data_IF_910978395900
#
_entry.id   IF_910978395900
#
_cell.length_a   1.000
_cell.length_b   1.000
_cell.length_c   1.000
_cell.angle_alpha   90.00
_cell.angle_beta   90.00
_cell.angle_gamma   90.00
#
_symmetry.space_group_name_H-M   'P 1'
#
loop_
_entity.id
_entity.type
_entity.pdbx_description
1 polymer ?
#
# COMPACT_ATOMS: atom_id res chain seq x y z
N UNK A 1 10.44 -14.71 8.04
CA UNK A 1 8.92 -15.18 7.02
C UNK A 1 8.03 -14.18 7.33
N UNK A 2 7.27 -13.49 7.94
CA UNK A 2 6.43 -12.73 7.74
C UNK A 2 6.99 -11.02 7.42
N UNK A 3 7.97 -10.58 7.82
CA UNK A 3 9.04 -9.48 7.01
C UNK A 3 8.79 -9.76 5.57
N UNK A 4 9.01 -11.09 4.68
CA UNK A 4 8.88 -11.18 3.05
C UNK A 4 7.64 -11.28 2.61
N UNK A 5 6.52 -11.91 3.32
CA UNK A 5 4.99 -11.47 3.26
C UNK A 5 4.55 -9.74 2.79
N UNK A 6 4.99 -9.18 4.18
CA UNK A 6 4.65 -8.16 3.96
C UNK A 6 5.08 -7.32 2.64
N UNK A 7 6.81 -7.36 2.44
CA UNK A 7 7.40 -6.78 1.28
C UNK A 7 6.59 -7.32 -0.06
N UNK A 8 6.34 -8.02 -0.14
CA UNK A 8 5.82 -8.93 -1.43
C UNK A 8 3.98 -8.70 -1.72
N UNK A 9 3.52 -8.22 -0.82
CA UNK A 9 2.09 -7.26 -0.59
C UNK A 9 2.29 -6.38 -1.05
N UNK A 10 3.19 -5.30 -0.36
CA UNK A 10 3.39 -4.37 -0.67
C UNK A 10 4.40 -4.29 -2.43
N UNK A 11 4.66 -5.05 -2.89
CA UNK A 11 5.25 -5.04 -4.25
C UNK A 11 4.31 -4.97 -5.11
N UNK A 12 3.22 -5.67 -4.92
CA UNK A 12 1.67 -5.46 -5.75
C UNK A 12 0.97 -4.28 -5.23
N UNK A 13 0.88 -3.73 -4.05
CA UNK A 13 0.02 -2.52 -3.97
C UNK A 13 1.11 -1.14 -4.70
N UNK A 14 2.56 -1.80 -5.07
CA UNK A 14 3.09 -0.52 -5.93
C UNK A 14 3.06 -0.46 -7.00
N UNK A 15 2.62 -1.90 -7.58
CA UNK A 15 2.07 -1.96 -9.10
C UNK A 15 1.07 -1.07 -9.32
N UNK A 16 0.22 -1.64 -8.82
CA UNK A 16 -0.96 -0.94 -8.41
C UNK A 16 -1.32 0.41 -8.77
N UNK A 17 -0.18 1.00 -8.17
CA UNK A 17 -0.05 2.79 -7.98
C UNK A 17 0.64 2.77 -8.81
N UNK A 18 1.59 2.52 -9.77
CA UNK A 18 2.16 2.72 -10.79
C UNK A 18 1.24 2.52 -11.81
N UNK A 19 0.05 1.20 -12.07
CA UNK A 19 -0.42 1.19 -12.96
C UNK A 19 -1.66 2.62 -13.08
N UNK A 20 -1.97 3.02 -12.12
CA UNK A 20 -3.16 4.12 -11.68
C UNK A 20 -2.27 5.75 -11.79
N UNK A 21 -1.01 5.61 -12.13
CA UNK A 21 -0.53 6.67 -11.37
C UNK A 21 -0.33 7.60 -10.33
N UNK A 22 -0.18 6.57 -9.20
CA UNK A 22 -0.63 7.55 -7.85
C UNK A 22 1.01 7.92 -7.35
N UNK A 23 1.53 8.52 -7.96
CA UNK A 23 2.70 8.74 -7.92
C UNK A 23 3.52 8.81 -6.45
N UNK A 24 3.05 9.63 -5.67
CA UNK A 24 3.20 10.07 -4.27
C UNK A 24 3.03 8.75 -3.44
N UNK A 25 2.04 7.50 -3.36
CA UNK A 25 2.14 6.24 -2.93
C UNK A 25 3.29 5.35 -3.46
N UNK A 26 3.35 5.70 -5.14
CA UNK A 26 4.69 4.55 -4.93
C UNK A 26 6.01 4.99 -4.54
N UNK A 27 6.46 6.16 -4.64
CA UNK A 27 7.16 6.82 -3.61
C UNK A 27 7.43 6.18 -2.37
N UNK A 28 6.38 6.10 -1.62
CA UNK A 28 5.70 5.84 0.21
C UNK A 28 6.16 4.28 -0.24
N UNK A 29 5.35 3.44 -0.51
CA UNK A 29 5.79 2.15 -0.79
C UNK A 29 6.90 1.22 -1.24
N UNK A 30 7.68 2.54 -1.98
CA UNK A 30 9.03 2.23 -2.25
C UNK A 30 10.26 2.21 -1.04
N UNK A 31 10.10 3.67 -0.13
CA UNK A 31 10.97 3.62 1.11
C UNK A 31 10.03 3.22 2.39
N UNK A 32 8.80 2.18 2.34
CA UNK A 32 8.44 1.28 3.31
C UNK A 32 9.20 -0.18 3.14
N UNK A 33 8.85 -0.44 1.71
CA UNK A 33 10.04 -1.81 1.58
C UNK A 33 11.98 -1.55 2.02
N UNK A 34 12.37 -0.69 1.39
CA UNK A 34 13.73 -0.75 1.73
C UNK A 34 13.97 -0.23 3.58
N UNK A 35 12.94 -0.01 4.01
CA UNK A 35 13.17 0.02 5.69
C UNK A 35 12.83 -0.93 5.94
N UNK A 36 12.29 -2.22 5.32
CA UNK A 36 11.58 -3.24 5.64
C UNK A 36 13.38 -4.63 5.57
N UNK A 37 13.15 -4.03 4.32
CA UNK A 37 14.69 -4.98 3.58
C UNK A 37 15.95 -4.64 4.67
N UNK A 38 16.27 -3.65 5.31
CA UNK A 38 16.93 -3.27 6.12
C UNK A 38 17.31 -3.13 7.70
N UNK A 39 15.83 -3.74 8.00
CA UNK A 39 15.16 -3.69 9.58
C UNK A 39 15.55 -4.93 9.93
N UNK A 40 16.43 -5.73 10.58
CA UNK A 40 15.95 -6.68 11.72
C UNK A 40 14.96 -6.18 12.92
N UNK A 41 14.04 -5.90 12.67
CA UNK A 41 13.19 -6.20 13.99
C UNK A 41 12.04 -4.96 14.25
N UNK A 42 12.00 -3.94 13.29
CA UNK A 42 11.43 -2.49 13.67
C UNK A 42 9.99 -2.82 12.44
N UNK A 43 9.03 -4.03 12.11
CA UNK A 43 8.66 -4.11 11.23
C UNK A 43 7.35 -3.37 11.10
N UNK A 44 6.81 -3.21 12.50
CA UNK A 44 5.65 -2.83 13.33
C UNK A 44 5.36 -1.68 13.49
N UNK A 45 6.83 -0.66 13.62
CA UNK A 45 6.70 0.75 13.32
C UNK A 45 6.74 1.21 11.63
N UNK A 46 7.46 0.75 11.10
CA UNK A 46 7.35 0.88 9.32
C UNK A 46 5.96 0.77 9.03
N UNK A 47 5.19 -0.33 9.40
CA UNK A 47 4.41 -0.59 8.86
C UNK A 47 3.01 0.20 9.57
N UNK A 48 3.03 0.86 10.81
CA UNK A 48 2.09 2.34 11.30
C UNK A 48 1.83 3.34 10.56
N UNK A 49 3.64 4.06 10.08
CA UNK A 49 3.88 5.02 9.55
C UNK A 49 3.33 4.82 8.25
N UNK A 50 3.55 3.51 7.55
CA UNK A 50 3.33 3.04 5.68
C UNK A 50 1.60 3.49 5.82
N UNK A 51 0.88 2.68 7.32
CA UNK A 51 -0.72 2.78 6.70
C UNK A 51 -1.12 4.43 7.16
N UNK A 52 -0.50 4.84 7.85
CA UNK A 52 -0.61 6.33 8.83
C UNK A 52 -2.17 6.19 9.03
N UNK A 53 -2.65 7.05 9.30
CA UNK A 53 -4.54 7.33 10.34
C UNK A 53 -4.72 8.83 9.91
N UNK A 54 -6.10 8.94 9.69
CA UNK A 54 -6.37 9.69 8.72
C UNK A 54 -6.45 10.36 7.62
N UNK A 55 -6.89 11.63 7.06
CA UNK A 55 -7.08 11.98 5.62
C UNK A 55 -5.60 11.92 4.68
N UNK A 56 -5.94 11.02 3.79
CA UNK A 56 -4.51 10.51 2.96
C UNK A 56 -4.09 9.58 3.75
N UNK A 57 -4.72 8.58 4.66
CA UNK A 57 -4.08 7.35 5.04
C UNK A 57 -4.58 6.32 3.81
N UNK A 58 -3.70 4.72 3.90
CA UNK A 58 -3.84 3.94 2.93
C UNK A 58 -5.15 3.42 3.06
N UNK A 59 -5.81 3.31 3.81
CA UNK A 59 -7.37 3.21 4.23
C UNK A 59 -8.76 4.03 4.04
N UNK A 60 -8.12 5.29 3.67
CA UNK A 60 -8.36 6.43 3.20
C UNK A 60 -8.73 6.67 2.08
N UNK A 61 -7.78 6.39 1.02
CA UNK A 61 -6.90 6.14 -0.28
C UNK A 61 -8.36 5.82 -1.49
N UNK A 62 -8.14 6.65 -2.35
CA UNK A 62 -9.67 6.31 -2.87
C UNK A 62 -9.24 7.01 -4.58
N UNK A 63 -9.24 5.93 -5.50
CA UNK A 63 -8.75 5.86 -6.79
C UNK A 63 -10.07 6.44 -7.98
N UNK A 64 -10.15 7.39 -8.36
CA UNK A 64 -10.98 8.15 -9.23
C UNK A 64 -10.30 9.09 -9.94
N UNK A 65 -10.67 9.44 -11.23
CA UNK A 65 -10.04 9.88 -12.10
C UNK A 65 -10.33 11.90 -11.82
N UNK A 66 -11.70 11.85 -10.89
CA UNK A 66 -11.18 13.43 -10.51
C UNK A 66 -10.51 13.75 -9.59
N UNK A 67 -9.91 13.13 -9.18
CA UNK A 67 -8.00 12.96 -8.55
C UNK A 67 -7.09 12.62 -9.07
N UNK A 68 -7.35 13.06 -10.28
CA UNK A 68 -6.67 12.85 -11.34
C UNK A 68 -5.74 11.53 -11.67
N UNK A 69 -6.40 10.35 -11.31
CA UNK A 69 -5.91 9.07 -11.30
C UNK A 69 -6.06 8.44 -12.33
N UNK A 70 -5.20 7.84 -13.16
CA UNK A 70 -5.53 6.91 -14.45
C UNK A 70 -6.21 5.33 -13.80
N UNK A 71 -7.66 5.02 -14.63
CA UNK A 71 -8.22 4.31 -14.53
C UNK A 71 -8.48 3.11 -15.51
N UNK A 72 -7.65 2.27 -14.80
CA UNK A 72 -7.27 0.94 -16.47
C UNK A 72 -9.01 -0.11 -16.40
N UNK A 73 -9.45 0.07 -15.69
CA UNK A 73 -10.80 -0.26 -15.06
C UNK A 73 -12.04 0.48 -14.68
N UNK A 74 -13.13 0.06 -14.58
CA UNK A 74 -14.35 1.00 -13.80
C UNK A 74 -13.57 1.27 -12.39
N UNK A 75 -14.09 2.18 -11.99
CA UNK A 75 -13.97 3.00 -10.35
C UNK A 75 -14.05 1.83 -9.30
N UNK A 76 -15.50 1.24 -9.38
CA UNK A 76 -15.46 0.27 -8.84
C UNK A 76 -14.58 -0.95 -8.45
N UNK A 77 -14.16 -1.45 -9.62
CA UNK A 77 -13.34 -2.52 -9.46
C UNK A 77 -11.76 -2.28 -9.52
N UNK A 78 -11.69 -1.03 -9.62
CA UNK A 78 -10.38 -0.39 -9.20
C UNK A 78 -10.29 -0.22 -7.51
N UNK A 79 -11.42 0.46 -7.26
CA UNK A 79 -11.26 0.42 -5.62
C UNK A 79 -11.59 -0.72 -4.70
N UNK A 80 -12.22 -1.52 -5.67
CA UNK A 80 -12.40 -2.80 -4.39
C UNK A 80 -10.95 -3.79 -4.84
N UNK A 81 -10.37 -3.43 -5.30
CA UNK A 81 -8.80 -4.43 -6.02
C UNK A 81 -7.80 -3.30 -4.54
N UNK A 82 -7.94 -2.11 -4.45
CA UNK A 82 -7.44 -1.28 -3.46
C UNK A 82 -7.75 -1.69 -2.15
N UNK A 83 -9.25 -2.00 -2.19
CA UNK A 83 -9.74 -2.45 -0.51
C UNK A 83 -8.80 -3.82 -0.12
N UNK A 84 -9.09 -4.94 -1.06
CA UNK A 84 -8.12 -6.34 -0.82
C UNK A 84 -7.38 -6.27 -0.85
N UNK A 85 -6.13 -5.60 -1.02
CA UNK A 85 -4.82 -5.30 -0.75
C UNK A 85 -4.27 -4.67 0.50
N UNK A 86 -5.33 -3.61 0.86
CA UNK A 86 -5.14 -2.90 1.78
C UNK A 86 -5.77 -3.91 3.21
N UNK A 87 -6.61 -5.34 3.20
CA UNK A 87 -6.85 -5.72 3.80
C UNK A 87 -5.65 -6.95 3.85
N UNK A 88 -5.63 -7.31 2.64
CA UNK A 88 -4.10 -8.27 2.68
C UNK A 88 -3.05 -7.64 3.72
N UNK A 89 -2.34 -6.73 3.69
CA UNK A 89 -1.78 -5.95 4.56
C UNK A 89 -1.99 -5.73 5.56
N UNK A 90 -3.11 -5.44 6.31
CA UNK A 90 -3.45 -5.20 7.75
C UNK A 90 -3.35 -6.50 8.64
N UNK A 91 -4.01 -7.53 7.74
CA UNK A 91 -3.76 -9.39 8.26
C UNK A 91 -2.51 -9.36 8.60
N UNK A 92 -1.64 -9.02 8.08
CA UNK A 92 0.01 -9.48 7.89
C UNK A 92 0.56 -8.99 9.01
N UNK A 93 0.27 -7.68 8.89
CA UNK A 93 0.20 -6.64 9.93
C UNK A 93 0.27 -7.07 10.62
N UNK A 94 -1.01 -7.39 11.38
CA UNK A 94 -1.60 -7.63 13.13
C UNK A 94 -1.08 -8.92 13.29
N UNK A 95 0.01 -9.80 12.30
CA UNK A 95 0.92 -10.85 12.87
C UNK A 95 2.53 -10.41 13.33
N UNK A 96 3.18 -9.26 13.03
CA UNK A 96 4.09 -8.60 13.29
C UNK A 96 4.00 -8.07 14.79
#
# INVERSE_FOLDING_TARGET
MANNQIIESLEVLKKFFEEHKINGWVKRTEVAIEKLEENNGNSKSIMNDFIGAGMGSLIDLYVCEDNGHVLKQNEFETNNKLIKLTEEILTIKNRL
#
